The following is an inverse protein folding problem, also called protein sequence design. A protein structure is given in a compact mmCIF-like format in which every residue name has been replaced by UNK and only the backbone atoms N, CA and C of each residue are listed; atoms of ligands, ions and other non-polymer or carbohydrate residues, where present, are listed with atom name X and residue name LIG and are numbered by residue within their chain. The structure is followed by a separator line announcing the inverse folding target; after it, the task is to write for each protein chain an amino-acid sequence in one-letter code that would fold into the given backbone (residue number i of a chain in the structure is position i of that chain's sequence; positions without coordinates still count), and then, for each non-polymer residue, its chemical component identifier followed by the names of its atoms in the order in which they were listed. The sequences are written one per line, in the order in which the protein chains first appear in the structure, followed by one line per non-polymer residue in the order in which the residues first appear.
data_IF_292688833801
#
_entry.id   IF_292688833801
#
_cell.length_a   1.000
_cell.length_b   1.000
_cell.length_c   1.000
_cell.angle_alpha   90.00
_cell.angle_beta   90.00
_cell.angle_gamma   90.00
#
_symmetry.space_group_name_H-M   'P 1'
#
loop_
_entity.id
_entity.type
_entity.pdbx_description
1 polymer ?
#
# COMPACT_ATOMS: atom_id res chain seq x y z
N UNK A 1 21.76 -13.44 1.01
CA UNK A 1 20.64 -14.64 1.54
C UNK A 1 19.76 -14.03 2.57
N UNK A 2 18.48 -14.10 2.15
CA UNK A 2 17.34 -13.65 2.67
C UNK A 2 16.75 -13.98 3.69
N UNK A 3 16.32 -13.79 4.54
CA UNK A 3 15.54 -14.01 5.89
C UNK A 3 14.15 -13.55 5.98
N UNK A 4 13.19 -14.37 6.07
CA UNK A 4 11.56 -13.35 6.27
C UNK A 4 11.44 -13.55 7.77
N UNK A 5 11.11 -12.14 8.79
CA UNK A 5 10.77 -12.17 10.36
C UNK A 5 9.61 -11.65 10.41
N UNK A 6 8.71 -12.14 11.47
CA UNK A 6 7.54 -11.67 11.61
C UNK A 6 8.10 -10.39 13.24
N UNK A 7 7.11 -9.69 13.51
CA UNK A 7 6.82 -8.87 14.72
C UNK A 7 7.99 -8.05 14.38
N UNK A 8 8.25 -7.75 13.68
CA UNK A 8 9.35 -6.73 13.37
C UNK A 8 8.81 -5.45 14.18
N UNK A 9 9.68 -4.60 15.31
CA UNK A 9 9.60 -3.37 15.67
C UNK A 9 9.00 -2.71 14.96
N UNK A 10 7.99 -1.74 15.46
CA UNK A 10 7.29 -0.58 14.69
C UNK A 10 8.10 0.70 14.14
N UNK A 11 9.07 1.04 14.98
CA UNK A 11 10.03 1.89 14.77
C UNK A 11 10.89 1.36 13.08
N UNK A 12 11.28 0.59 13.41
CA UNK A 12 12.38 -0.37 12.52
C UNK A 12 11.31 -0.25 11.06
N UNK A 13 10.35 -0.24 11.36
CA UNK A 13 9.12 -0.66 10.27
C UNK A 13 8.82 0.83 9.79
N UNK A 14 8.45 1.45 10.49
CA UNK A 14 8.27 2.93 10.04
C UNK A 14 9.13 3.86 9.96
N UNK A 15 10.24 3.52 10.15
CA UNK A 15 11.70 4.25 9.21
C UNK A 15 11.95 4.03 8.13
N UNK A 16 11.74 2.46 7.98
CA UNK A 16 12.18 1.94 6.10
C UNK A 16 10.93 2.43 5.71
N UNK A 17 9.58 2.09 5.81
CA UNK A 17 8.50 2.65 5.06
C UNK A 17 8.99 4.82 4.47
N UNK A 18 8.68 5.29 5.75
CA UNK A 18 9.23 6.67 5.58
C UNK A 18 9.85 6.76 4.60
N UNK A 19 11.51 6.58 4.57
CA UNK A 19 12.58 6.50 3.63
C UNK A 19 12.76 5.88 2.21
N UNK A 20 11.13 5.28 2.12
CA UNK A 20 11.22 4.51 0.70
C UNK A 20 10.10 5.12 -0.27
N UNK A 21 10.92 5.28 -1.22
CA UNK A 21 10.16 5.71 -2.80
C UNK A 21 8.75 5.27 -2.43
N UNK A 22 7.91 4.37 -1.74
CA UNK A 22 6.53 3.45 -2.03
C UNK A 22 6.05 3.99 -0.49
N UNK A 23 6.72 5.01 0.10
CA UNK A 23 6.34 5.49 1.04
C UNK A 23 4.67 5.95 1.07
N UNK A 24 3.70 4.99 2.33
CA UNK A 24 2.15 4.71 2.50
C UNK A 24 1.96 5.37 3.95
N UNK A 25 0.95 6.31 3.80
CA UNK A 25 0.24 6.29 5.25
C UNK A 25 -0.11 5.08 6.29
N UNK A 26 -1.24 4.15 4.62
CA UNK A 26 -1.70 2.86 5.59
C UNK A 26 -0.61 1.55 5.80
N UNK A 27 0.37 1.94 5.51
CA UNK A 27 1.56 0.92 5.67
C UNK A 27 2.65 1.40 7.30
N UNK A 28 2.12 2.76 7.66
CA UNK A 28 2.75 2.60 9.28
C UNK A 28 2.00 1.81 10.07
N UNK A 29 3.09 1.72 11.08
CA UNK A 29 2.24 1.41 12.47
C UNK A 29 1.39 1.52 13.59
N UNK A 30 0.89 3.11 12.60
CA UNK A 30 -0.51 3.78 13.60
C UNK A 30 -1.12 3.74 12.80
N UNK A 31 -1.68 2.83 11.33
CA UNK A 31 -2.65 2.24 10.66
C UNK A 31 -3.38 1.37 11.14
N UNK A 32 -2.18 0.47 11.69
CA UNK A 32 -2.87 -0.27 12.25
C UNK A 32 -4.07 -0.04 13.71
N UNK A 33 -3.63 1.08 14.47
CA UNK A 33 -4.49 1.43 15.85
C UNK A 33 -5.06 2.02 15.37
N UNK A 34 -5.92 2.17 13.77
CA UNK A 34 -6.63 3.43 13.28
C UNK A 34 -7.57 2.05 13.05
N UNK A 35 -7.03 0.70 12.48
CA UNK A 35 -7.77 -0.16 12.39
C UNK A 35 -8.13 -1.17 13.32
N UNK A 36 -7.93 -0.93 14.69
CA UNK A 36 -8.40 -1.76 15.77
C UNK A 36 -9.48 -2.77 15.79
N UNK A 37 -10.20 -3.19 14.90
CA UNK A 37 -11.07 -3.97 14.83
C UNK A 37 -10.89 -5.16 14.32
N UNK A 38 -9.48 -5.37 13.53
CA UNK A 38 -8.47 -5.96 12.95
C UNK A 38 -7.55 -6.53 13.49
N UNK A 39 -6.66 -7.44 13.79
CA UNK A 39 -5.27 -8.38 14.29
C UNK A 39 -4.50 -7.23 13.29
N UNK A 40 -3.43 -7.20 13.55
CA UNK A 40 -2.33 -6.97 12.66
C UNK A 40 -1.02 -7.32 12.84
N UNK A 41 -0.16 -7.54 11.80
CA UNK A 41 1.47 -7.88 11.93
C UNK A 41 2.60 -7.18 11.18
N UNK A 42 3.03 -7.02 11.64
CA UNK A 42 4.59 -6.42 11.00
C UNK A 42 5.60 -7.50 10.38
N UNK A 43 5.59 -7.52 9.29
CA UNK A 43 6.62 -8.89 8.36
C UNK A 43 7.78 -8.18 7.76
N UNK A 44 8.82 -8.50 7.58
CA UNK A 44 9.58 -8.08 6.63
C UNK A 44 10.78 -9.16 6.04
N UNK A 45 11.44 -8.73 4.99
CA UNK A 45 12.70 -9.22 4.63
C UNK A 45 14.15 -8.40 4.88
N UNK A 46 14.72 -9.55 5.18
CA UNK A 46 16.68 -8.57 5.78
C UNK A 46 17.23 -9.75 4.91
N UNK A 47 17.74 -8.87 4.09
CA UNK A 47 19.68 -9.06 3.49
C UNK A 47 20.32 -9.31 4.25
N UNK A 48 21.30 -10.58 4.94
CA UNK A 48 22.17 -10.32 6.42
C UNK A 48 21.27 -9.47 7.12
N UNK A 49 21.71 -8.07 7.76
CA UNK A 49 21.39 -7.45 8.70
C UNK A 49 20.68 -6.18 8.50
N UNK A 50 20.84 -6.23 7.32
CA UNK A 50 20.08 -4.51 6.17
C UNK A 50 18.09 -5.27 6.13
N UNK A 51 17.07 -4.53 6.01
CA UNK A 51 16.06 -4.91 5.93
C UNK A 51 15.45 -3.96 4.80
N UNK A 52 15.36 -4.95 3.73
CA UNK A 52 14.99 -4.66 2.04
C UNK A 52 13.48 -4.83 1.59
N UNK A 53 12.43 -5.55 2.32
CA UNK A 53 11.46 -5.48 2.52
C UNK A 53 10.21 -5.12 3.91
N UNK A 54 9.32 -4.59 3.80
CA UNK A 54 8.77 -4.55 5.31
C UNK A 54 7.04 -4.26 4.53
N UNK A 55 5.98 -4.89 5.45
CA UNK A 55 5.05 -4.87 5.26
C UNK A 55 3.97 -4.63 6.31
N UNK A 56 3.11 -4.13 6.76
CA UNK A 56 2.07 -3.96 7.49
C UNK A 56 1.06 -4.99 7.07
N UNK A 57 0.72 -5.78 7.75
CA UNK A 57 -0.52 -6.92 7.59
C UNK A 57 -1.45 -7.01 8.25
N UNK A 58 -2.46 -6.53 7.70
CA UNK A 58 -3.90 -6.74 8.32
C UNK A 58 -4.23 -7.58 8.48
N UNK A 59 -5.29 -8.50 9.89
CA UNK A 59 -6.04 -9.77 9.87
C UNK A 59 -6.91 -9.51 9.96
N UNK A 60 -8.24 -9.52 9.03
CA UNK A 60 -9.54 -9.73 9.40
C UNK A 60 -9.83 -10.81 9.64
N UNK A 61 -10.72 -11.45 10.63
CA UNK A 61 -11.63 -12.27 11.10
C UNK A 61 -12.16 -12.70 10.01
N UNK A 62 -12.95 -14.15 9.85
CA UNK A 62 -13.61 -14.77 8.81
C UNK A 62 -14.44 -15.53 9.86
N UNK A 63 -15.68 -15.84 9.61
CA UNK A 63 -16.24 -17.35 9.81
C UNK A 63 -15.08 -18.22 10.06
N UNK A 64 -15.92 -19.18 11.17
CA UNK A 64 -15.23 -20.60 11.59
C UNK A 64 -13.67 -20.57 11.67
N UNK A 65 -13.24 -19.53 12.38
CA UNK A 65 -11.79 -19.52 12.37
C UNK A 65 -11.03 -18.93 11.52
N UNK A 66 -11.37 -18.58 10.47
CA UNK A 66 -10.87 -18.27 8.74
C UNK A 66 -10.11 -16.72 9.04
N UNK A 67 -9.30 -16.23 8.55
CA UNK A 67 -8.87 -15.01 8.30
C UNK A 67 -8.88 -14.80 7.16
N UNK A 68 -8.73 -13.44 6.21
CA UNK A 68 -8.12 -12.59 5.72
C UNK A 68 -7.17 -11.31 5.62
N UNK A 69 -5.86 -11.77 4.90
CA UNK A 69 -4.72 -11.22 5.27
C UNK A 69 -5.19 -9.59 4.08
N UNK A 70 -4.37 -8.84 4.47
CA UNK A 70 -4.33 -7.52 4.16
C UNK A 70 -3.08 -6.18 4.10
N UNK A 71 -2.61 -6.18 3.06
CA UNK A 71 -1.59 -5.58 3.01
C UNK A 71 -1.67 -3.96 2.47
N UNK A 72 -2.55 -3.06 3.27
CA UNK A 72 -2.95 -1.62 2.28
C UNK A 72 -1.52 -1.18 1.82
N UNK A 73 -1.94 -0.74 0.59
CA UNK A 73 -0.59 -0.13 -0.28
C UNK A 73 0.52 -0.30 -0.02
N UNK A 74 0.61 -1.80 0.17
CA UNK A 74 2.13 -2.74 0.38
C UNK A 74 2.14 -3.97 -0.16
N UNK A 75 3.10 -4.51 0.11
CA UNK A 75 4.55 -4.25 1.04
C UNK A 75 4.99 -3.35 -0.04
N UNK A 76 6.07 -2.96 0.66
CA UNK A 76 6.85 -1.81 0.51
C UNK A 76 8.44 -2.40 0.26
N UNK A 77 8.39 -2.74 -0.77
CA UNK A 77 10.38 -3.30 -1.66
C UNK A 77 10.66 -2.85 -3.04
N UNK A 78 11.29 -3.05 -3.41
CA UNK A 78 12.10 -2.86 -4.39
C UNK A 78 10.99 -4.17 -5.40
N UNK A 79 10.43 -4.08 -6.17
CA UNK A 79 9.34 -4.81 -7.38
C UNK A 79 10.24 -5.21 -8.44
N UNK A 80 11.53 -4.32 -8.49
CA UNK A 80 12.17 -4.45 -9.88
C UNK A 80 13.24 -5.59 -9.76
N UNK A 81 13.23 -6.07 -7.87
CA UNK A 81 14.15 -7.01 -7.86
C UNK A 81 13.24 -8.53 -7.73
N UNK A 82 13.42 -9.17 -9.03
CA UNK A 82 12.24 -10.39 -8.86
C UNK A 82 12.45 -11.61 -7.88
N UNK A 83 13.38 -11.64 -7.30
CA UNK A 83 14.09 -12.54 -6.13
C UNK A 83 13.66 -12.38 -4.74
N UNK A 84 13.82 -11.24 -4.93
CA UNK A 84 13.30 -10.30 -3.51
C UNK A 84 11.64 -10.70 -3.42
N UNK A 85 10.61 -9.85 -4.58
CA UNK A 85 9.89 -10.06 -5.22
C UNK A 85 9.21 -12.21 -4.79
N UNK A 86 9.37 -12.63 -5.55
CA UNK A 86 9.63 -14.20 -5.42
C UNK A 86 9.25 -14.55 -3.45
N UNK A 87 10.93 -14.30 -3.13
CA UNK A 87 10.81 -14.91 -1.85
C UNK A 87 9.52 -14.50 -1.03
N UNK A 88 9.40 -12.92 -0.66
CA UNK A 88 8.38 -12.61 -0.14
C UNK A 88 7.12 -12.72 0.01
N UNK A 89 6.70 -13.14 -1.20
CA UNK A 89 5.25 -13.89 -1.71
C UNK A 89 5.67 -15.22 -1.13
N UNK A 90 6.24 -15.88 -1.60
CA UNK A 90 6.42 -17.24 -0.99
C UNK A 90 6.17 -17.13 0.65
N UNK A 91 7.20 -16.63 1.50
CA UNK A 91 7.04 -16.25 2.91
C UNK A 91 5.77 -15.89 3.66
N UNK A 92 5.27 -14.83 2.83
CA UNK A 92 3.65 -14.18 3.38
C UNK A 92 2.69 -15.73 3.04
N UNK A 93 2.90 -15.91 1.78
CA UNK A 93 1.96 -17.36 1.66
C UNK A 93 1.92 -18.55 3.02
N UNK A 94 3.35 -18.76 3.08
CA UNK A 94 3.49 -19.35 4.63
C UNK A 94 2.90 -18.73 5.83
N UNK A 95 2.97 -17.76 6.13
CA UNK A 95 2.30 -16.39 7.02
C UNK A 95 0.91 -16.87 7.49
N UNK A 96 -0.02 -16.71 5.91
CA UNK A 96 -0.97 -16.58 5.55
C UNK A 96 -1.68 -18.15 6.01
N UNK A 97 -0.77 -19.27 5.88
CA UNK A 97 -1.41 -20.60 5.68
C UNK A 97 -0.95 -20.70 7.62
N UNK A 98 -0.21 -20.23 8.25
CA UNK A 98 0.00 -20.30 9.90
C UNK A 98 -1.67 -19.24 10.82
N UNK A 99 -1.45 -18.19 10.00
CA UNK A 99 -3.33 -17.35 10.14
C UNK A 99 -4.19 -18.03 9.82
N UNK A 100 -4.46 -19.01 9.36
CA UNK A 100 -5.57 -19.56 8.75
C UNK A 100 -6.32 -18.89 7.70
N UNK A 101 -5.28 -18.26 6.76
CA UNK A 101 -5.76 -17.21 6.47
C UNK A 101 -6.66 -17.93 4.63
N UNK A 102 -7.54 -17.19 4.09
CA UNK A 102 -8.29 -18.40 2.49
C UNK A 102 -7.29 -17.60 1.75
N UNK A 103 -7.61 -16.07 1.94
CA UNK A 103 -6.85 -15.49 1.20
C UNK A 103 -6.09 -14.07 1.17
N UNK A 104 -4.87 -13.69 0.34
CA UNK A 104 -4.14 -12.65 0.92
C UNK A 104 -4.36 -11.81 -0.39
N UNK A 105 -4.90 -10.64 0.04
CA UNK A 105 -5.21 -9.41 -0.34
C UNK A 105 -3.99 -8.02 -0.79
N UNK A 106 -3.56 -7.55 -1.70
CA UNK A 106 -2.58 -6.65 -1.51
C UNK A 106 -3.24 -5.71 -2.76
N UNK A 107 -2.61 -3.97 -2.69
CA UNK A 107 -2.93 -2.99 -3.24
C UNK A 107 -1.40 -2.22 -3.83
N UNK A 108 -0.29 -2.65 -3.80
CA UNK A 108 1.01 -1.82 -3.94
C UNK A 108 0.88 -0.72 -4.48
N UNK A 109 1.40 0.61 -3.39
CA UNK A 109 1.58 1.85 -4.33
C UNK A 109 2.24 2.35 -5.67
N UNK A 110 2.22 1.21 -6.44
CA UNK A 110 2.73 1.17 -7.74
C UNK A 110 1.90 2.11 -8.82
N UNK A 111 2.97 3.50 -9.03
CA UNK A 111 1.87 4.47 -10.16
C UNK A 111 2.06 3.75 -11.40
N UNK A 112 0.42 3.29 -12.14
CA UNK A 112 0.19 2.40 -13.00
C UNK A 112 0.14 2.89 -14.15
N UNK A 113 -0.16 3.90 -14.06
CA UNK A 113 -0.86 4.96 -15.30
C UNK A 113 -0.96 6.65 -14.92
N UNK A 114 -0.94 7.73 -15.44
CA UNK A 114 -1.62 8.80 -15.55
C UNK A 114 -3.36 8.94 -16.09
N UNK A 115 -3.87 9.36 -15.38
CA UNK A 115 -5.37 9.57 -16.21
C UNK A 115 -5.70 10.80 -16.68
N UNK A 116 -6.30 11.22 -17.99
CA UNK A 116 -6.56 12.52 -17.95
C UNK A 116 -7.52 12.56 -18.90
N UNK A 117 -9.06 13.13 -18.42
CA UNK A 117 -10.05 13.06 -19.03
C UNK A 117 -10.17 13.50 -20.46
N UNK A 118 -10.61 12.44 -21.81
CA UNK A 118 -10.74 12.74 -23.11
C UNK A 118 -9.61 12.63 -23.88
N UNK A 119 -8.74 11.87 -23.00
CA UNK A 119 -6.97 11.13 -23.33
C UNK A 119 -6.98 9.94 -23.84
N UNK A 120 -6.24 9.03 -24.87
CA UNK A 120 -5.63 7.93 -24.19
C UNK A 120 -4.86 7.87 -23.40
N UNK A 121 -4.88 6.34 -22.87
CA UNK A 121 -4.08 6.70 -21.38
C UNK A 121 -2.87 4.83 -21.52
N UNK A 122 -2.33 5.19 -21.47
CA UNK A 122 -1.38 3.68 -21.49
C UNK A 122 -0.70 3.61 -19.87
N UNK A 123 -0.38 2.62 -20.12
CA UNK A 123 0.44 1.91 -18.74
C UNK A 123 2.07 2.50 -18.64
N UNK A 124 2.35 2.98 -17.57
CA UNK A 124 3.70 2.79 -17.67
C UNK A 124 4.71 1.30 -17.55
N UNK A 125 5.72 1.81 -18.53
CA UNK A 125 6.53 0.11 -18.77
C UNK A 125 6.80 -0.54 -17.34
N UNK A 126 7.22 -0.15 -17.15
CA UNK A 126 7.80 -0.35 -15.49
C UNK A 126 6.53 -1.26 -14.69
N UNK A 127 5.62 -0.19 -14.84
CA UNK A 127 4.43 -0.94 -14.09
C UNK A 127 3.44 -2.17 -14.23
N UNK A 128 3.45 -2.28 -15.40
CA UNK A 128 3.33 -3.46 -16.16
C UNK A 128 4.53 -4.53 -16.55
N UNK A 129 5.92 -4.15 -15.99
CA UNK A 129 6.77 -5.05 -15.56
C UNK A 129 6.18 -5.60 -13.86
N UNK A 130 6.36 -4.57 -13.13
CA UNK A 130 5.98 -5.18 -11.66
C UNK A 130 4.49 -5.95 -11.56
N UNK A 131 3.53 -5.84 -12.47
CA UNK A 131 2.70 -6.61 -12.32
C UNK A 131 2.96 -8.00 -13.09
N UNK A 132 3.61 -7.96 -14.28
CA UNK A 132 3.93 -9.42 -14.61
C UNK A 132 4.94 -10.32 -13.51
N UNK A 133 5.76 -9.47 -12.84
CA UNK A 133 6.58 -9.97 -11.73
C UNK A 133 5.72 -10.45 -10.15
N UNK A 134 4.78 -9.75 -10.13
CA UNK A 134 4.10 -10.54 -9.01
C UNK A 134 3.54 -11.38 -9.91
N UNK A 135 2.76 -11.68 -10.63
CA UNK A 135 1.95 -13.02 -11.33
C UNK A 135 3.16 -14.28 -11.16
N UNK A 136 3.84 -13.51 -11.87
CA UNK A 136 5.00 -14.45 -11.89
C UNK A 136 5.46 -15.27 -10.46
N UNK A 137 5.32 -14.72 -9.52
CA UNK A 137 5.52 -14.79 -8.32
C UNK A 137 3.98 -15.96 -7.24
N UNK A 138 2.81 -15.85 -7.96
CA UNK A 138 1.99 -16.38 -7.69
C UNK A 138 0.77 -15.33 -7.45
N UNK A 139 0.34 -14.23 -7.73
CA UNK A 139 -0.14 -13.21 -7.51
C UNK A 139 -1.33 -13.21 -8.60
N UNK A 140 -2.59 -12.98 -8.47
CA UNK A 140 -3.71 -13.08 -9.71
C UNK A 140 -3.81 -11.51 -9.51
N UNK A 141 -3.85 -11.11 -10.63
CA UNK A 141 -4.16 -9.56 -10.73
C UNK A 141 -5.90 -9.90 -11.08
N UNK A 142 -6.02 -8.47 -10.58
CA UNK A 142 -8.14 -8.07 -10.80
C UNK A 142 -8.01 -6.90 -11.55
N UNK A 143 -7.21 -6.75 -12.17
CA UNK A 143 -6.87 -5.62 -13.58
C UNK A 143 -7.86 -4.24 -12.50
N UNK A 144 -7.96 -3.14 -13.36
CA UNK A 144 -8.41 -1.98 -13.16
C UNK A 144 -9.84 -1.79 -13.09
N UNK A 145 -10.67 -1.52 -11.79
CA UNK A 145 -12.06 -1.49 -11.99
C UNK A 145 -12.24 0.17 -11.50
N UNK A 146 -13.02 0.94 -11.85
CA UNK A 146 -13.86 1.92 -11.38
C UNK A 146 -15.10 1.56 -10.31
N UNK A 147 -15.09 0.27 -10.25
CA UNK A 147 -16.24 -0.10 -8.89
C UNK A 147 -15.89 0.04 -7.32
N UNK A 148 -16.42 1.17 -6.93
CA UNK A 148 -15.55 1.34 -5.48
C UNK A 148 -15.84 -0.12 -4.70
N UNK A 149 -17.11 -0.44 -4.89
CA UNK A 149 -17.14 -2.07 -3.90
C UNK A 149 -16.43 -3.10 -4.35
N UNK A 150 -15.35 -2.83 -5.42
CA UNK A 150 -14.65 -3.69 -5.58
C UNK A 150 -13.51 -4.22 -5.08
N UNK A 151 -12.91 -3.14 -4.63
CA UNK A 151 -11.53 -2.84 -3.77
C UNK A 151 -11.46 -2.50 -2.54
N UNK A 152 -10.69 -2.49 -1.58
CA UNK A 152 -10.54 -2.12 -0.46
C UNK A 152 -10.31 -0.91 -0.21
N UNK A 153 -9.63 -0.64 -1.31
CA UNK A 153 -8.98 0.82 -1.71
C UNK A 153 -9.13 1.72 -2.85
N UNK A 154 -9.57 2.80 -3.11
CA UNK A 154 -9.47 3.22 -4.50
C UNK A 154 -8.66 3.28 -5.15
N UNK A 155 -8.41 3.18 -6.14
CA UNK A 155 -7.35 2.68 -7.49
C UNK A 155 -6.87 3.87 -8.42
N UNK A 156 -8.08 4.92 -8.27
CA UNK A 156 -7.90 6.24 -8.80
C UNK A 156 -7.79 7.27 -7.81
N UNK A 157 -6.81 8.27 -8.14
CA UNK A 157 -6.38 9.40 -6.95
C UNK A 157 -5.86 10.41 -7.96
N UNK A 158 -6.58 11.35 -7.32
CA UNK A 158 -6.13 13.20 -7.76
C UNK A 158 -4.87 13.55 -6.52
N UNK A 159 -4.09 13.73 -7.21
CA UNK A 159 -2.95 14.64 -6.91
C UNK A 159 -3.05 15.74 -7.03
N UNK A 160 -2.32 16.78 -5.85
CA UNK A 160 -1.57 18.01 -6.12
C UNK A 160 -0.47 18.19 -5.57
N UNK A 161 0.27 18.45 -6.71
CA UNK A 161 1.64 18.12 -6.43
C UNK A 161 2.32 19.83 -5.74
N UNK A 162 2.90 19.69 -4.74
CA UNK A 162 3.84 21.33 -4.14
C UNK A 162 4.25 22.05 -5.39
N UNK A 163 4.57 21.94 -6.24
CA UNK A 163 5.65 22.35 -7.07
C UNK A 163 4.94 23.28 -8.35
N UNK A 164 3.27 22.13 -8.31
CA UNK A 164 2.34 22.45 -9.16
C UNK A 164 1.23 23.87 -8.20
N UNK A 165 1.33 23.76 -6.91
CA UNK A 165 0.18 24.25 -6.21
C UNK A 165 0.05 25.62 -6.16
N UNK A 166 -0.65 25.93 -6.79
CA UNK A 166 -1.31 27.54 -6.59
C UNK A 166 -2.70 27.89 -5.69
N UNK A 167 -2.46 29.17 -4.90
CA UNK A 167 -3.00 29.08 -4.08
C UNK A 167 -4.72 29.89 -5.09
N UNK A 168 -4.10 30.79 -6.32
CA UNK A 168 -4.93 31.65 -7.22
C UNK A 168 -5.39 30.70 -7.93
N UNK A 169 -5.41 28.81 -8.34
CA UNK A 169 -6.01 28.40 -8.98
C UNK A 169 -7.15 27.74 -8.19
N UNK A 170 -7.16 28.00 -6.71
CA UNK A 170 -8.18 27.57 -5.73
C UNK A 170 -10.00 28.27 -6.34
N UNK A 171 -11.03 27.20 -6.82
CA UNK A 171 -11.96 27.72 -6.79
C UNK A 171 -12.21 28.61 -5.47
N UNK A 172 -13.53 29.63 -6.27
CA UNK A 172 -14.39 30.49 -5.10
C UNK A 172 -14.53 29.67 -4.10
N UNK A 173 -15.32 28.53 -4.21
CA UNK A 173 -15.91 27.73 -3.03
C UNK A 173 -14.80 27.54 -1.98
N UNK A 174 -13.62 26.40 -2.70
CA UNK A 174 -12.53 26.26 -1.73
C UNK A 174 -12.24 27.41 -0.55
N UNK A 175 -11.45 28.70 -1.70
CA UNK A 175 -11.09 29.86 -0.56
C UNK A 175 -12.03 30.28 0.51
N UNK A 176 -13.35 30.13 0.54
CA UNK A 176 -14.41 30.28 1.07
C UNK A 176 -14.55 29.34 2.40
N UNK A 177 -14.22 28.17 1.59
CA UNK A 177 -14.10 26.92 2.85
C UNK A 177 -13.15 26.91 3.73
N UNK A 178 -11.56 27.21 3.57
CA UNK A 178 -10.45 27.26 4.15
C UNK A 178 -10.68 28.41 4.78
N UNK A 179 -11.08 29.89 4.20
CA UNK A 179 -11.30 30.78 5.44
C UNK A 179 -12.10 30.54 6.58
N UNK A 180 -13.16 29.73 5.94
CA UNK A 180 -14.48 29.28 7.48
C UNK A 180 -13.78 28.39 8.15
N UNK A 181 -12.68 27.46 7.86
CA UNK A 181 -12.23 26.68 8.40
C UNK A 181 -11.20 27.17 9.58
N UNK A 182 -10.49 28.44 9.11
CA UNK A 182 -9.53 28.92 10.08
C UNK A 182 -10.45 29.60 10.98
N UNK A 183 -11.75 30.81 10.45
CA UNK A 183 -12.43 31.28 11.89
C UNK A 183 -12.74 30.35 12.41
N UNK A 184 -12.67 28.85 12.35
CA UNK A 184 -13.87 28.18 12.96
C UNK A 184 -12.34 27.72 14.22
N UNK A 185 -11.07 28.00 14.00
CA UNK A 185 -9.45 27.60 14.64
C UNK A 185 -9.32 25.89 14.33
N UNK A 186 -9.59 25.66 12.92
CA UNK A 186 -8.64 24.32 12.42
C UNK A 186 -7.47 24.80 11.90
N UNK A 187 -6.56 24.37 12.86
CA UNK A 187 -5.04 24.50 12.10
C UNK A 187 -4.61 23.39 11.92
N UNK A 188 -3.52 23.62 10.61
CA UNK A 188 -2.62 22.27 9.83
C UNK A 188 -1.62 22.29 10.16
#
# INVERSE_FOLDING_TARGET
MYTFKIGIPAEVHDTFVKNHPLCNLLQSSSWAKVKDNWGSEIVGVYEKDTLVASSLVLIKPLPAGFTMLYTPRGPVMDYTNERLVSYFMAELKKFGKKKRALFIKMDPAVHYQDFHLGEEHQPHAEATAIVETLKKAGAKYQGLTMDMGATIQPRFQANIYREDFSEEQLSKSTKKMIKTAEKKGVVV
#
